data_IF_783490896382
#
_entry.id   IF_783490896382
#
_cell.length_a   1.000
_cell.length_b   1.000
_cell.length_c   1.000
_cell.angle_alpha   90.00
_cell.angle_beta   90.00
_cell.angle_gamma   90.00
#
_symmetry.space_group_name_H-M   'P 1'
#
loop_
_entity.id
_entity.type
_entity.pdbx_description
1 polymer ?
#
# COMPACT_ATOMS: atom_id res chain seq x y z
N UNK A 1 14.18 15.17 18.06
CA UNK A 1 12.78 16.04 17.28
C UNK A 1 11.46 15.71 17.70
N UNK A 2 10.77 16.59 17.70
CA UNK A 2 9.43 17.59 18.00
C UNK A 2 8.64 17.95 17.29
N UNK A 3 6.73 17.90 17.57
CA UNK A 3 5.82 17.84 16.71
C UNK A 3 5.33 19.52 17.68
N UNK A 4 5.83 20.29 17.34
CA UNK A 4 4.69 21.65 18.03
C UNK A 4 3.48 21.78 16.68
N UNK A 5 2.29 22.55 17.79
CA UNK A 5 1.28 22.96 16.94
C UNK A 5 1.12 24.32 17.21
N UNK A 6 0.88 25.52 16.39
CA UNK A 6 0.63 26.59 16.36
C UNK A 6 -0.73 27.33 16.82
N UNK A 7 -1.09 28.06 18.14
CA UNK A 7 -2.47 28.60 18.50
C UNK A 7 -2.38 29.56 18.24
N UNK A 8 -1.63 30.44 17.64
CA UNK A 8 -1.73 31.63 17.23
C UNK A 8 -0.66 32.33 17.15
N UNK A 9 -1.22 33.67 16.78
CA UNK A 9 0.38 34.47 16.41
C UNK A 9 -0.59 36.28 16.86
N UNK A 10 0.28 36.77 18.00
CA UNK A 10 -0.42 38.08 18.69
C UNK A 10 0.56 38.76 17.66
N UNK A 11 -0.27 40.02 17.37
CA UNK A 11 0.56 41.33 16.87
C UNK A 11 1.69 42.12 17.36
N UNK A 12 1.21 41.72 18.35
CA UNK A 12 2.81 42.49 19.30
C UNK A 12 3.65 41.18 19.29
N UNK A 13 3.87 40.33 19.03
CA UNK A 13 4.96 39.46 19.30
C UNK A 13 5.62 38.87 18.03
N UNK A 14 6.78 38.92 18.33
CA UNK A 14 7.91 38.44 17.11
C UNK A 14 7.52 36.62 16.95
N UNK A 15 7.25 36.14 17.46
CA UNK A 15 7.37 34.78 17.34
C UNK A 15 5.66 34.06 17.56
N UNK A 16 5.29 32.85 16.80
CA UNK A 16 3.83 32.98 17.34
C UNK A 16 3.71 31.94 18.66
N UNK A 17 2.40 31.73 19.02
CA UNK A 17 2.12 31.09 20.10
C UNK A 17 1.86 29.64 19.50
N UNK A 18 2.73 28.59 20.14
CA UNK A 18 2.60 26.84 20.14
C UNK A 18 2.80 26.10 21.39
N UNK A 19 2.19 25.30 21.04
CA UNK A 19 2.01 24.14 21.92
C UNK A 19 2.75 22.94 21.60
N UNK A 20 3.72 22.19 22.49
CA UNK A 20 4.05 21.01 21.99
C UNK A 20 3.10 19.90 21.71
N UNK A 21 3.11 18.86 21.05
CA UNK A 21 2.40 17.54 20.89
C UNK A 21 2.67 16.54 21.45
N UNK A 22 3.70 15.87 20.67
CA UNK A 22 4.77 14.94 20.74
C UNK A 22 6.25 15.11 20.48
N UNK A 23 6.79 14.14 21.49
CA UNK A 23 8.77 13.69 20.76
C UNK A 23 8.14 12.70 20.34
N UNK A 24 9.48 13.11 18.84
CA UNK A 24 9.60 12.09 17.67
C UNK A 24 10.71 10.86 17.73
N UNK A 25 11.46 11.86 18.67
CA UNK A 25 12.63 10.65 18.67
C UNK A 25 14.04 11.51 18.80
N UNK A 26 15.08 10.93 18.38
CA UNK A 26 16.70 11.46 18.21
C UNK A 26 17.05 12.25 17.07
N UNK A 27 17.70 13.31 16.60
CA UNK A 27 18.26 13.78 15.23
C UNK A 27 18.61 12.56 14.50
N UNK A 28 18.79 12.55 13.36
CA UNK A 28 19.66 11.63 12.48
C UNK A 28 19.49 10.16 13.09
N UNK A 29 18.70 10.05 13.59
CA UNK A 29 17.48 8.07 14.03
C UNK A 29 17.24 7.79 12.62
N UNK A 30 17.40 7.16 11.75
CA UNK A 30 17.10 6.64 10.63
C UNK A 30 14.98 6.42 11.09
N UNK A 31 14.53 5.98 11.90
CA UNK A 31 12.73 5.94 11.85
C UNK A 31 12.35 6.93 12.52
N UNK A 32 13.34 7.92 12.98
CA UNK A 32 12.69 9.18 13.16
C UNK A 32 12.69 10.03 12.25
N UNK A 33 13.79 10.04 11.25
CA UNK A 33 14.07 10.99 10.43
C UNK A 33 12.75 10.59 9.09
N UNK A 34 12.79 9.53 8.82
CA UNK A 34 11.78 8.89 8.37
C UNK A 34 10.13 8.99 8.81
N UNK A 35 9.93 9.35 10.19
CA UNK A 35 8.10 10.03 10.11
C UNK A 35 8.33 11.21 9.75
N UNK A 36 9.27 11.97 10.20
CA UNK A 36 9.47 13.79 9.81
C UNK A 36 9.18 13.79 8.56
N UNK A 37 9.71 12.76 7.85
CA UNK A 37 9.27 13.20 6.25
C UNK A 37 7.97 12.74 6.22
N UNK A 38 7.24 11.76 6.57
CA UNK A 38 6.24 11.50 6.48
C UNK A 38 5.38 12.64 6.61
N UNK A 39 5.26 13.00 7.93
CA UNK A 39 4.24 14.38 8.33
C UNK A 39 4.47 15.60 7.55
N UNK A 40 5.92 16.28 6.77
CA UNK A 40 5.71 16.86 6.76
C UNK A 40 5.45 17.00 5.09
N UNK A 41 5.41 15.61 4.40
CA UNK A 41 4.98 15.87 2.67
C UNK A 41 2.85 15.17 3.45
N UNK A 42 2.53 15.33 4.98
CA UNK A 42 1.54 14.99 5.19
C UNK A 42 1.09 13.92 3.86
N UNK A 43 1.95 12.61 4.63
CA UNK A 43 1.38 10.98 4.24
C UNK A 43 1.17 10.25 5.47
N UNK A 44 -0.41 10.03 5.22
CA UNK A 44 -0.67 9.20 6.21
C UNK A 44 -0.32 8.00 6.62
N UNK A 45 0.36 7.68 7.52
CA UNK A 45 1.07 6.29 8.11
C UNK A 45 0.73 5.76 9.22
N UNK A 46 -0.24 6.13 9.46
CA UNK A 46 -0.99 5.42 10.55
C UNK A 46 -1.54 3.76 10.29
N UNK A 47 -1.53 3.02 11.33
CA UNK A 47 -2.17 2.01 10.67
C UNK A 47 -3.52 1.89 10.80
N UNK A 48 -4.04 0.27 9.72
CA UNK A 48 -5.75 0.61 9.20
C UNK A 48 -6.67 0.65 10.45
N UNK A 49 -7.57 1.50 10.25
CA UNK A 49 -8.53 1.42 11.84
C UNK A 49 -9.35 -0.04 11.60
N UNK A 50 -9.77 -0.40 12.78
CA UNK A 50 -10.62 -1.87 13.22
C UNK A 50 -11.61 -2.10 12.03
N UNK A 51 -12.35 -0.88 12.14
CA UNK A 51 -13.17 -0.78 11.27
C UNK A 51 -12.76 -1.18 8.93
N UNK A 52 -11.89 -0.63 9.27
CA UNK A 52 -11.21 -1.05 7.69
C UNK A 52 -11.03 -2.53 7.84
N UNK A 53 -10.25 -2.86 8.86
CA UNK A 53 -9.82 -4.52 9.07
C UNK A 53 -11.12 -5.24 9.14
N UNK A 54 -12.36 -4.41 9.39
CA UNK A 54 -13.53 -5.81 9.41
C UNK A 54 -14.49 -5.94 8.16
N UNK A 55 -13.46 -5.36 7.02
CA UNK A 55 -14.11 -5.01 5.72
C UNK A 55 -13.26 -6.01 4.89
N UNK A 56 -12.11 -6.86 5.32
CA UNK A 56 -11.33 -7.87 4.61
C UNK A 56 -12.15 -9.46 5.49
N UNK A 57 -12.21 -10.22 4.22
CA UNK A 57 -12.74 -11.41 4.19
C UNK A 57 -12.01 -12.33 4.95
N UNK A 58 -12.15 -13.25 6.02
CA UNK A 58 -11.31 -14.22 7.55
C UNK A 58 -10.19 -14.96 6.17
N UNK A 59 -9.12 -14.84 7.64
CA UNK A 59 -8.18 -15.57 6.91
C UNK A 59 -8.21 -16.97 7.09
N UNK A 60 -9.39 -17.64 6.93
CA UNK A 60 -9.69 -18.53 5.94
C UNK A 60 -10.44 -18.94 5.01
N UNK A 61 -10.00 -17.72 4.12
CA UNK A 61 -10.76 -17.57 2.63
C UNK A 61 -10.25 -18.52 1.73
N UNK A 62 -11.46 -18.76 0.93
CA UNK A 62 -11.21 -19.56 -0.27
C UNK A 62 -12.10 -19.59 -1.26
N UNK A 63 -11.87 -19.33 -2.60
CA UNK A 63 -12.37 -19.30 -3.77
C UNK A 63 -13.61 -20.48 -3.64
N UNK A 64 -15.06 -19.97 -3.59
CA UNK A 64 -16.21 -20.75 -3.49
C UNK A 64 -16.61 -21.05 -4.77
N UNK A 65 -17.65 -21.91 -5.57
CA UNK A 65 -18.34 -22.25 -6.25
C UNK A 65 -19.35 -20.85 -7.09
N UNK A 66 -19.84 -20.02 -5.99
CA UNK A 66 -20.49 -18.96 -6.54
C UNK A 66 -19.68 -18.13 -6.77
N UNK A 67 -18.17 -17.46 -6.21
CA UNK A 67 -17.34 -16.56 -6.85
C UNK A 67 -16.88 -17.23 -8.22
N UNK A 68 -16.93 -18.38 -9.06
CA UNK A 68 -16.21 -18.55 -9.39
C UNK A 68 -17.43 -19.07 -11.08
N UNK A 69 -18.78 -18.67 -10.56
CA UNK A 69 -19.64 -18.30 -11.41
C UNK A 69 -19.53 -17.13 -12.18
N UNK A 70 -19.81 -17.87 -13.72
CA UNK A 70 -19.22 -16.73 -14.53
C UNK A 70 -17.84 -16.16 -15.01
N UNK A 71 -17.15 -17.12 -14.27
CA UNK A 71 -15.41 -16.93 -14.61
C UNK A 71 -15.30 -18.13 -15.47
N UNK A 72 -14.21 -17.73 -16.37
CA UNK A 72 -13.77 -18.83 -17.17
C UNK A 72 -12.21 -19.31 -16.09
N UNK A 73 -12.34 -20.69 -16.27
CA UNK A 73 -11.14 -21.38 -15.49
C UNK A 73 -9.84 -21.73 -16.40
N UNK A 74 -9.24 -20.71 -16.00
CA UNK A 74 -7.95 -20.71 -16.86
C UNK A 74 -6.38 -21.76 -16.35
N UNK A 75 -6.98 -22.63 -14.85
CA UNK A 75 -5.71 -23.10 -14.34
C UNK A 75 -5.21 -24.29 -14.78
N UNK A 76 -5.67 -24.24 -16.16
CA UNK A 76 -4.62 -25.19 -16.78
C UNK A 76 -3.41 -24.59 -17.44
N UNK A 77 -3.54 -23.06 -17.70
CA UNK A 77 -3.05 -22.54 -18.47
C UNK A 77 -1.48 -22.84 -17.80
N UNK A 78 -0.46 -22.57 -18.30
CA UNK A 78 1.29 -22.15 -17.92
C UNK A 78 1.25 -20.36 -17.52
N UNK A 79 1.26 -20.07 -16.17
CA UNK A 79 1.02 -18.53 -15.93
C UNK A 79 2.31 -17.78 -14.95
N UNK A 80 2.92 -17.23 -15.02
CA UNK A 80 3.37 -16.45 -14.16
C UNK A 80 3.81 -15.06 -14.29
N UNK A 81 4.73 -14.45 -13.35
CA UNK A 81 4.96 -13.46 -12.73
C UNK A 81 5.99 -13.16 -12.49
N UNK A 82 6.36 -11.70 -13.08
CA UNK A 82 8.32 -11.18 -13.02
C UNK A 82 8.34 -10.26 -12.11
N UNK A 83 9.05 -10.39 -11.08
CA UNK A 83 8.79 -9.56 -10.10
C UNK A 83 10.34 -9.14 -9.44
N UNK A 84 10.91 -8.23 -8.72
CA UNK A 84 11.69 -7.90 -8.03
C UNK A 84 12.31 -8.62 -6.93
N UNK A 85 13.14 -9.08 -6.38
CA UNK A 85 13.57 -9.61 -4.82
C UNK A 85 12.98 -8.91 -3.88
N UNK A 86 12.03 -9.20 -3.41
CA UNK A 86 11.51 -9.01 -1.88
C UNK A 86 9.88 -8.26 -2.06
N UNK A 87 9.38 -8.55 -3.07
CA UNK A 87 7.78 -8.29 -3.71
C UNK A 87 6.85 -8.59 -2.68
N UNK A 88 6.03 -8.27 -2.18
CA UNK A 88 5.15 -9.03 -1.71
C UNK A 88 3.45 -8.62 -1.82
N UNK A 89 3.71 -7.89 -2.92
CA UNK A 89 2.51 -7.31 -3.32
C UNK A 89 2.43 -7.89 -4.92
N UNK A 90 2.43 -8.97 -5.07
CA UNK A 90 2.61 -9.42 -6.73
C UNK A 90 0.69 -9.29 -7.85
N UNK A 91 0.31 -8.58 -8.40
CA UNK A 91 -0.68 -8.08 -8.70
C UNK A 91 -1.07 -8.36 -10.10
N UNK A 92 0.19 -8.90 -11.04
CA UNK A 92 0.37 -9.05 -12.64
C UNK A 92 0.85 -10.40 -12.87
N UNK A 93 0.20 -11.18 -14.34
CA UNK A 93 0.30 -12.32 -14.35
C UNK A 93 0.65 -12.52 -15.95
N UNK A 94 1.17 -13.50 -16.52
CA UNK A 94 1.34 -13.46 -18.05
C UNK A 94 1.17 -14.58 -18.71
N UNK A 95 0.70 -15.26 -19.73
CA UNK A 95 1.14 -16.48 -20.24
C UNK A 95 0.96 -15.96 -21.80
N UNK A 96 1.96 -16.71 -22.45
CA UNK A 96 1.82 -17.08 -24.03
C UNK A 96 2.06 -18.30 -24.61
N UNK A 97 1.55 -18.49 -25.34
CA UNK A 97 1.46 -20.18 -25.95
C UNK A 97 1.67 -19.38 -27.70
N UNK A 98 2.86 -20.39 -28.46
CA UNK A 98 2.81 -20.58 -30.01
C UNK A 98 1.18 -21.15 -30.20
N UNK A 99 0.81 -20.85 -31.17
CA UNK A 99 -0.43 -21.67 -32.38
C UNK A 99 -0.01 -22.25 -33.25
N UNK A 100 -0.72 -23.37 -33.98
CA UNK A 100 -0.79 -24.00 -34.83
C UNK A 100 -0.30 -23.51 -36.16
N UNK A 101 -1.12 -22.10 -36.23
CA UNK A 101 -1.33 -20.85 -37.46
C UNK A 101 -0.44 -20.25 -37.82
N UNK A 102 0.73 -19.89 -36.83
CA UNK A 102 1.82 -19.31 -36.96
C UNK A 102 1.95 -17.68 -35.99
N UNK A 103 0.01 -17.43 -35.45
CA UNK A 103 -0.18 -16.95 -34.38
C UNK A 103 0.43 -16.99 -33.24
N UNK A 104 0.39 -16.22 -31.97
CA UNK A 104 0.43 -16.27 -30.63
C UNK A 104 -0.51 -15.94 -29.61
N UNK A 105 -1.12 -16.95 -28.61
CA UNK A 105 -2.26 -16.47 -27.86
C UNK A 105 -1.49 -15.87 -26.71
N UNK A 106 -1.48 -15.16 -26.02
CA UNK A 106 -1.09 -13.71 -24.78
C UNK A 106 -2.30 -13.39 -24.00
N UNK A 107 -2.31 -13.44 -22.74
CA UNK A 107 -3.09 -13.34 -21.79
C UNK A 107 -1.75 -12.29 -20.73
N UNK A 108 -2.19 -11.61 -20.63
CA UNK A 108 -2.52 -10.15 -19.16
C UNK A 108 -3.34 -10.19 -17.87
N UNK A 109 -3.18 -10.81 -17.26
CA UNK A 109 -4.14 -10.18 -16.33
C UNK A 109 -3.11 -9.09 -15.13
N UNK A 110 -3.77 -8.09 -14.64
CA UNK A 110 -3.68 -6.67 -14.03
C UNK A 110 -5.11 -7.01 -13.08
N UNK A 111 -4.85 -5.69 -11.54
CA UNK A 111 -5.58 -5.77 -10.73
C UNK A 111 -6.31 -4.92 -11.49
#
# INVERSE_FOLDING_TARGET
MSQPAIGGWLRHSRYPNGHFVRSLGECGDKETETEVLLLEHDVPHQPFSQAVLACLPPPTFSITAEDQAGREDLRVLSICSVDPPGCTDIDDAQHCKPLDNGNAEVFIWWW
#
